data_IF_370231168529
#
_entry.id   IF_370231168529
#
_cell.length_a   1.000
_cell.length_b   1.000
_cell.length_c   1.000
_cell.angle_alpha   90.00
_cell.angle_beta   90.00
_cell.angle_gamma   90.00
#
_symmetry.space_group_name_H-M   'P 1'
#
loop_
_entity.id
_entity.type
_entity.pdbx_description
1 polymer ?
#
# COMPACT_ATOMS: atom_id res chain seq x y z
N UNK A 1 -8.50 14.15 -23.49
CA UNK A 1 -8.50 13.20 -24.65
C UNK A 1 -8.47 11.97 -23.97
N UNK A 2 -9.38 11.06 -24.83
CA UNK A 2 -9.75 9.19 -24.66
C UNK A 2 -8.38 9.00 -25.49
N UNK A 3 -7.56 8.27 -24.21
CA UNK A 3 -6.28 7.58 -24.69
C UNK A 3 -6.62 6.60 -25.34
N UNK A 4 -6.36 5.94 -26.04
CA UNK A 4 -6.65 4.86 -26.96
C UNK A 4 -6.08 3.58 -25.84
N UNK A 5 -6.81 2.69 -26.33
CA UNK A 5 -6.42 1.08 -25.54
C UNK A 5 -5.21 1.11 -25.26
N UNK A 6 -4.69 0.81 -26.41
CA UNK A 6 -2.89 0.50 -26.59
C UNK A 6 -1.96 1.45 -25.26
N UNK A 7 -2.67 3.19 -25.26
CA UNK A 7 -2.03 4.22 -24.62
C UNK A 7 -1.58 3.64 -23.16
N UNK A 8 -3.27 3.28 -22.68
CA UNK A 8 -3.43 2.55 -21.23
C UNK A 8 -3.23 0.87 -21.25
N UNK A 9 -2.96 0.05 -21.73
CA UNK A 9 -2.13 -0.75 -21.70
C UNK A 9 -0.69 -0.62 -21.11
N UNK A 10 0.17 0.31 -22.39
CA UNK A 10 1.66 0.31 -22.51
C UNK A 10 1.86 1.15 -21.77
N UNK A 11 1.01 2.28 -20.26
CA UNK A 11 1.32 3.51 -19.65
C UNK A 11 1.88 4.47 -20.73
N UNK A 12 1.97 4.78 -21.71
CA UNK A 12 2.54 5.72 -22.85
C UNK A 12 2.11 7.07 -22.47
N UNK A 13 0.82 7.12 -22.11
CA UNK A 13 0.74 8.58 -21.56
C UNK A 13 1.49 9.00 -20.72
N UNK A 14 1.97 8.22 -19.80
CA UNK A 14 3.32 8.74 -19.01
C UNK A 14 4.86 9.40 -19.71
N UNK A 15 4.66 8.67 -21.04
CA UNK A 15 5.54 9.37 -21.59
C UNK A 15 6.09 10.82 -22.17
N UNK A 16 4.68 11.42 -21.79
CA UNK A 16 4.67 13.21 -22.05
C UNK A 16 5.29 13.78 -21.10
N UNK A 17 4.95 13.29 -19.46
CA UNK A 17 5.41 13.94 -18.59
C UNK A 17 6.85 13.71 -18.00
N UNK A 18 7.09 12.51 -18.16
CA UNK A 18 8.52 12.15 -18.50
C UNK A 18 9.30 13.00 -19.19
N UNK A 19 9.24 13.67 -20.49
CA UNK A 19 10.07 13.98 -21.62
C UNK A 19 9.82 15.68 -20.66
N UNK A 20 8.75 15.75 -20.46
CA UNK A 20 8.37 17.40 -20.24
C UNK A 20 9.25 17.68 -18.55
N UNK A 21 9.38 16.66 -18.11
CA UNK A 21 10.70 17.00 -16.61
C UNK A 21 12.16 16.63 -17.08
N UNK A 22 12.22 16.05 -18.04
CA UNK A 22 13.47 15.68 -18.64
C UNK A 22 14.11 17.37 -19.16
N UNK A 23 13.03 17.81 -19.87
CA UNK A 23 13.99 18.94 -20.38
C UNK A 23 13.72 20.56 -19.93
N UNK A 24 12.53 20.54 -19.15
CA UNK A 24 11.86 21.85 -18.38
C UNK A 24 12.05 20.93 -16.88
N UNK A 25 11.82 22.32 -15.72
CA UNK A 25 11.63 21.76 -14.34
C UNK A 25 10.17 21.49 -14.24
N UNK A 26 9.37 20.77 -13.59
CA UNK A 26 8.38 20.17 -13.51
C UNK A 26 7.53 21.50 -12.84
N UNK A 27 6.77 21.99 -13.09
CA UNK A 27 5.39 22.91 -12.04
C UNK A 27 4.54 22.19 -12.02
N UNK A 28 3.62 22.85 -11.27
CA UNK A 28 2.28 22.40 -11.16
C UNK A 28 1.32 22.70 -11.76
N UNK A 29 1.41 23.59 -12.44
CA UNK A 29 0.94 24.18 -13.23
C UNK A 29 1.02 23.37 -14.90
N UNK A 30 2.42 22.85 -14.94
CA UNK A 30 2.51 21.92 -16.42
C UNK A 30 2.16 20.41 -16.55
N UNK A 31 1.13 20.54 -14.81
CA UNK A 31 0.62 18.77 -14.81
C UNK A 31 -0.57 18.73 -15.17
N UNK A 32 -0.85 17.39 -15.54
CA UNK A 32 -2.86 17.31 -16.03
C UNK A 32 -3.57 17.20 -14.96
N UNK A 33 -4.83 18.20 -15.13
CA UNK A 33 -5.36 17.85 -14.37
C UNK A 33 -6.08 15.88 -14.00
N UNK A 34 -6.27 16.18 -13.04
CA UNK A 34 -6.97 14.64 -12.52
C UNK A 34 -8.40 14.19 -12.81
N UNK A 35 -8.35 13.01 -13.00
CA UNK A 35 -9.85 12.44 -14.04
C UNK A 35 -10.78 12.77 -12.77
N UNK A 36 -11.61 12.91 -12.80
CA UNK A 36 -13.08 13.26 -12.19
C UNK A 36 -13.11 11.83 -10.72
N UNK A 37 -13.06 10.67 -11.02
CA UNK A 37 -13.22 9.50 -10.56
C UNK A 37 -11.98 9.76 -9.70
N UNK A 38 -10.86 10.31 -9.64
CA UNK A 38 -9.99 10.36 -8.60
C UNK A 38 -9.85 11.72 -7.38
N UNK A 39 -10.70 12.38 -8.08
CA UNK A 39 -10.62 13.97 -7.62
C UNK A 39 -11.68 13.92 -5.91
N UNK A 40 -11.55 14.66 -5.16
CA UNK A 40 -11.40 14.35 -3.81
C UNK A 40 -12.77 15.01 -3.47
N UNK A 41 -13.78 15.87 -4.37
CA UNK A 41 -14.94 15.68 -3.75
C UNK A 41 -15.78 14.34 -4.23
N UNK A 42 -15.36 13.51 -5.43
CA UNK A 42 -16.07 12.73 -5.87
C UNK A 42 -16.22 11.23 -4.99
N UNK A 43 -14.63 11.14 -4.53
CA UNK A 43 -13.94 10.54 -3.45
C UNK A 43 -14.87 10.52 -1.85
N UNK A 44 -14.90 11.70 -1.53
CA UNK A 44 -15.70 11.98 -0.98
C UNK A 44 -17.06 11.73 0.01
N UNK A 45 -17.49 11.91 -1.24
CA UNK A 45 -19.54 11.81 -1.78
C UNK A 45 -19.62 10.00 -1.66
N UNK A 46 -18.65 9.41 -2.44
CA UNK A 46 -18.37 7.87 -2.30
C UNK A 46 -18.58 7.49 -0.54
N UNK A 47 -17.68 7.71 -0.16
CA UNK A 47 -17.38 6.88 1.51
C UNK A 47 -18.77 7.91 2.23
N UNK A 48 -19.13 8.93 1.81
CA UNK A 48 -20.53 9.11 2.53
C UNK A 48 -21.63 8.44 2.17
N UNK A 49 -21.71 8.20 1.41
CA UNK A 49 -22.49 7.29 0.80
C UNK A 49 -22.49 5.87 0.98
N UNK A 50 -21.14 5.35 1.23
CA UNK A 50 -20.85 4.04 1.72
C UNK A 50 -21.07 3.79 3.20
N UNK A 51 -20.27 4.89 4.06
CA UNK A 51 -21.00 5.37 5.17
C UNK A 51 -22.06 5.03 5.90
N UNK A 52 -23.66 5.93 5.61
CA UNK A 52 -24.60 6.31 5.23
C UNK A 52 -25.45 4.76 5.22
N UNK A 53 -25.25 4.39 3.96
CA UNK A 53 -25.74 3.11 4.08
C UNK A 53 -25.66 1.48 4.72
N UNK A 54 -23.85 2.07 4.73
CA UNK A 54 -23.80 1.08 6.08
C UNK A 54 -23.94 0.87 7.46
N UNK A 55 -24.33 1.98 7.87
CA UNK A 55 -25.22 2.69 9.08
C UNK A 55 -26.40 2.49 9.27
N UNK A 56 -27.26 2.61 8.12
CA UNK A 56 -28.77 2.14 7.45
C UNK A 56 -28.94 0.45 7.32
N UNK A 57 -28.00 -0.10 6.86
CA UNK A 57 -28.13 -1.84 6.90
C UNK A 57 -27.53 -1.90 8.60
N UNK A 58 -26.91 -1.70 8.73
CA UNK A 58 -26.20 -1.94 10.56
C UNK A 58 -27.77 -1.77 11.64
N UNK A 59 -28.21 -0.97 11.07
CA UNK A 59 -30.00 0.05 12.40
C UNK A 59 -30.78 -1.26 11.36
N UNK A 60 -30.75 -1.67 10.65
CA UNK A 60 -32.26 -3.04 10.05
C UNK A 60 -31.44 -4.21 10.72
N UNK A 61 -30.32 -4.62 10.90
CA UNK A 61 -29.82 -5.65 11.08
C UNK A 61 -30.05 -5.65 12.81
N UNK A 62 -29.77 -4.79 13.53
CA UNK A 62 -29.62 -4.62 14.61
C UNK A 62 -31.34 -4.60 15.32
N UNK A 63 -32.43 -3.93 14.51
CA UNK A 63 -34.08 -3.86 14.62
C UNK A 63 -34.51 -5.26 14.20
N UNK A 64 -33.62 -6.49 13.66
CA UNK A 64 -34.49 -7.52 13.14
C UNK A 64 -33.77 -8.34 14.62
N UNK A 65 -32.39 -8.27 14.72
CA UNK A 65 -32.21 -8.78 15.95
C UNK A 65 -32.87 -9.00 17.12
N UNK A 66 -33.33 -7.40 17.51
CA UNK A 66 -34.02 -6.88 18.61
C UNK A 66 -35.37 -7.68 18.85
N UNK A 67 -36.04 -8.17 17.14
CA UNK A 67 -37.26 -8.85 17.31
C UNK A 67 -37.00 -9.88 17.30
N UNK A 68 -36.00 -10.96 17.56
CA UNK A 68 -35.77 -12.47 17.92
C UNK A 68 -35.19 -12.80 18.92
N UNK A 69 -34.71 -11.14 20.36
CA UNK A 69 -33.95 -11.90 21.31
C UNK A 69 -35.08 -10.82 22.58
N UNK A 70 -35.33 -11.65 23.49
CA UNK A 70 -35.93 -10.67 24.48
C UNK A 70 -34.49 -9.68 25.61
N UNK A 71 -35.17 -9.02 26.09
CA UNK A 71 -34.82 -8.05 26.47
C UNK A 71 -32.89 -8.10 27.05
N UNK A 72 -32.20 -8.58 26.86
CA UNK A 72 -30.83 -8.32 27.93
C UNK A 72 -30.29 -7.41 26.93
N UNK A 73 -29.88 -6.60 27.91
CA UNK A 73 -28.96 -5.13 27.98
C UNK A 73 -27.89 -5.40 27.10
N UNK A 74 -28.37 -5.11 25.68
CA UNK A 74 -26.50 -4.54 25.17
C UNK A 74 -27.05 -3.66 23.99
N UNK A 75 -26.02 -2.67 24.82
CA UNK A 75 -26.08 -0.98 23.75
C UNK A 75 -26.33 -1.36 22.65
N UNK A 76 -26.69 -0.28 21.28
CA UNK A 76 -26.69 -0.60 20.19
C UNK A 76 -25.58 -0.06 19.53
N UNK A 77 -24.53 -1.02 19.21
CA UNK A 77 -23.31 -0.60 18.74
C UNK A 77 -23.24 -0.20 17.24
N UNK A 78 -23.78 1.07 17.17
CA UNK A 78 -24.74 1.49 15.74
C UNK A 78 -23.07 2.42 14.74
N UNK A 79 -22.14 1.90 14.41
CA UNK A 79 -21.52 2.64 13.62
C UNK A 79 -20.66 1.52 12.85
N UNK A 80 -20.93 1.77 11.47
CA UNK A 80 -20.45 0.73 10.22
C UNK A 80 -18.36 0.83 10.62
N UNK A 81 -17.87 -0.03 10.43
CA UNK A 81 -16.10 -0.53 11.23
C UNK A 81 -15.80 0.29 9.63
N UNK A 82 -14.91 1.02 10.04
CA UNK A 82 -14.25 2.20 9.30
C UNK A 82 -13.03 1.34 8.09
N UNK A 83 -13.07 0.42 8.24
CA UNK A 83 -12.02 -1.12 7.27
C UNK A 83 -13.30 -1.76 6.08
N UNK A 84 -14.62 -1.12 7.21
CA UNK A 84 -15.65 -1.71 5.55
C UNK A 84 -16.08 -0.62 5.13
N UNK A 85 -15.96 0.63 5.25
CA UNK A 85 -16.24 2.12 4.38
C UNK A 85 -14.71 2.03 3.68
N UNK A 86 -14.06 2.02 3.97
CA UNK A 86 -12.80 2.41 3.36
C UNK A 86 -12.66 0.88 2.30
N UNK A 87 -12.72 -0.49 2.41
CA UNK A 87 -13.18 -1.59 1.22
C UNK A 87 -14.31 -0.82 0.45
N UNK A 88 -14.71 -0.71 0.71
CA UNK A 88 -16.18 -0.44 0.02
C UNK A 88 -15.71 0.76 -1.23
N UNK A 89 -14.86 1.88 -0.97
CA UNK A 89 -14.23 2.99 -2.00
C UNK A 89 -13.10 2.24 -2.62
N UNK A 90 -12.54 1.38 -2.22
CA UNK A 90 -11.20 0.76 -3.24
C UNK A 90 -11.61 -0.82 -3.58
N UNK A 91 -12.90 -1.43 -3.66
CA UNK A 91 -13.17 -3.11 -3.75
C UNK A 91 -13.02 -3.27 -5.19
N UNK A 92 -13.43 -1.90 -6.11
CA UNK A 92 -13.42 -2.75 -7.71
C UNK A 92 -11.90 -2.61 -8.04
N UNK A 93 -11.19 -1.59 -7.48
CA UNK A 93 -9.07 -1.69 -8.32
C UNK A 93 -9.05 -3.22 -7.04
N UNK A 94 -9.33 -3.56 -6.17
CA UNK A 94 -8.56 -4.64 -5.09
C UNK A 94 -9.08 -6.08 -5.71
N UNK A 95 -10.62 -6.03 -6.51
CA UNK A 95 -10.89 -7.15 -7.23
C UNK A 95 -10.48 -7.17 -8.54
N UNK A 96 -10.17 -6.27 -9.28
CA UNK A 96 -9.14 -6.12 -10.51
C UNK A 96 -8.05 -6.97 -10.67
N UNK A 97 -7.56 -6.11 -9.41
CA UNK A 97 -5.63 -6.51 -9.36
C UNK A 97 -5.99 -8.18 -8.97
N UNK A 98 -6.78 -8.77 -7.87
CA UNK A 98 -6.84 -10.19 -7.59
C UNK A 98 -7.34 -10.72 -8.79
N UNK A 99 -8.19 -10.36 -9.78
CA UNK A 99 -8.17 -11.32 -10.97
C UNK A 99 -7.02 -11.11 -11.61
N UNK A 100 -6.20 -10.10 -12.37
CA UNK A 100 -4.72 -9.75 -12.54
C UNK A 100 -3.98 -10.97 -11.87
N UNK A 101 -3.67 -10.62 -10.73
CA UNK A 101 -2.90 -11.41 -9.64
C UNK A 101 -2.74 -13.21 -10.20
N UNK A 102 -4.65 -13.19 -9.45
CA UNK A 102 -4.42 -14.73 -10.00
C UNK A 102 -4.22 -15.31 -11.36
N UNK A 103 -4.49 -14.59 -12.51
CA UNK A 103 -3.62 -14.36 -14.07
C UNK A 103 -1.89 -14.69 -13.83
N UNK A 104 -1.80 -13.92 -12.90
CA UNK A 104 -0.13 -13.91 -12.67
C UNK A 104 0.70 -15.17 -12.67
N UNK A 105 -0.17 -15.52 -11.68
CA UNK A 105 0.02 -16.92 -10.76
C UNK A 105 -0.11 -18.00 -11.93
N UNK A 106 -0.70 -18.11 -11.90
CA UNK A 106 -1.34 -18.94 -13.44
C UNK A 106 0.13 -19.06 -14.35
N UNK A 107 0.30 -18.02 -15.15
CA UNK A 107 1.16 -17.97 -16.01
C UNK A 107 2.60 -17.74 -15.49
N UNK A 108 2.88 -17.54 -14.46
CA UNK A 108 4.36 -17.52 -13.79
C UNK A 108 5.05 -18.84 -13.70
N UNK A 109 4.32 -20.13 -13.65
CA UNK A 109 4.66 -21.47 -14.19
C UNK A 109 5.37 -21.92 -15.98
N UNK A 110 4.79 -20.81 -16.49
CA UNK A 110 5.10 -20.75 -17.85
C UNK A 110 6.41 -20.84 -18.60
N UNK A 111 7.18 -19.76 -17.85
CA UNK A 111 8.70 -19.68 -18.24
C UNK A 111 9.31 -20.77 -17.71
N UNK A 112 9.48 -21.39 -16.55
CA UNK A 112 10.52 -22.53 -15.97
C UNK A 112 9.69 -23.63 -17.03
N UNK A 113 8.67 -23.66 -17.41
CA UNK A 113 8.68 -24.94 -18.29
C UNK A 113 9.12 -24.86 -19.40
N UNK A 114 9.25 -23.72 -20.56
CA UNK A 114 9.56 -23.14 -21.80
C UNK A 114 10.96 -23.62 -21.87
N UNK A 115 11.57 -23.22 -20.71
CA UNK A 115 13.27 -23.14 -20.17
C UNK A 115 13.87 -24.53 -20.40
N UNK A 116 12.69 -25.68 -19.57
CA UNK A 116 12.89 -26.91 -19.35
C UNK A 116 12.67 -27.64 -20.87
N UNK A 117 11.81 -27.32 -21.44
CA UNK A 117 11.53 -27.59 -23.29
C UNK A 117 13.30 -27.16 -24.05
N UNK A 118 13.46 -25.78 -23.91
CA UNK A 118 14.13 -25.67 -24.51
C UNK A 118 15.85 -26.08 -24.37
N UNK A 119 16.13 -26.24 -22.90
CA UNK A 119 17.10 -27.47 -22.56
C UNK A 119 17.64 -28.26 -23.35
N UNK A 120 16.18 -29.47 -23.08
CA UNK A 120 16.22 -30.85 -24.17
C UNK A 120 16.04 -30.33 -25.40
N UNK A 121 15.39 -29.43 -26.28
CA UNK A 121 16.23 -29.02 -27.42
C UNK A 121 18.05 -28.89 -27.36
N UNK A 122 18.14 -28.34 -26.82
CA UNK A 122 19.45 -27.88 -26.96
C UNK A 122 20.49 -29.17 -26.59
N UNK A 123 19.88 -30.23 -25.86
CA UNK A 123 21.12 -31.18 -25.69
C UNK A 123 20.91 -32.31 -26.39
N UNK A 124 19.80 -32.85 -26.95
CA UNK A 124 19.38 -33.50 -28.38
C UNK A 124 20.32 -33.09 -29.80
N UNK A 125 20.78 -31.93 -29.52
CA UNK A 125 21.63 -31.23 -31.01
C UNK A 125 20.29 -30.90 -31.77
N UNK A 126 19.02 -31.31 -31.81
CA UNK A 126 18.09 -31.00 -32.91
C UNK A 126 18.74 -29.63 -33.56
N UNK A 127 18.73 -29.47 -34.71
CA UNK A 127 19.16 -28.46 -35.47
C UNK A 127 17.50 -27.99 -36.44
N UNK A 128 16.64 -27.01 -36.05
CA UNK A 128 15.14 -26.66 -36.01
C UNK A 128 14.45 -25.75 -36.06
N UNK A 129 13.67 -25.29 -36.51
CA UNK A 129 12.60 -23.83 -36.30
C UNK A 129 11.72 -24.06 -34.31
N UNK A 130 11.86 -25.24 -34.27
CA UNK A 130 11.22 -25.63 -32.71
C UNK A 130 12.20 -24.56 -31.71
N UNK A 131 13.70 -24.78 -31.62
CA UNK A 131 14.18 -23.46 -30.88
C UNK A 131 13.85 -22.38 -30.35
N UNK A 132 13.54 -21.89 -31.67
CA UNK A 132 13.34 -20.34 -32.05
C UNK A 132 12.13 -19.94 -30.99
N UNK A 133 11.10 -21.54 -31.70
CA UNK A 133 9.74 -21.16 -31.09
C UNK A 133 9.44 -21.43 -29.90
N UNK A 134 10.29 -22.18 -28.75
CA UNK A 134 10.80 -21.95 -27.81
C UNK A 134 11.10 -20.73 -26.90
N UNK A 135 12.02 -20.15 -27.56
CA UNK A 135 12.59 -19.00 -27.06
C UNK A 135 11.23 -17.85 -27.42
N UNK A 136 11.00 -17.75 -28.26
CA UNK A 136 10.19 -16.70 -28.31
C UNK A 136 8.34 -16.79 -27.50
N UNK A 137 8.14 -18.13 -27.37
CA UNK A 137 7.13 -18.46 -26.25
C UNK A 137 7.78 -18.07 -25.06
N UNK A 138 8.47 -18.20 -24.47
CA UNK A 138 9.46 -18.16 -23.45
C UNK A 138 9.67 -16.24 -23.39
N UNK A 139 10.11 -15.75 -23.98
CA UNK A 139 10.18 -14.26 -23.97
C UNK A 139 7.97 -13.57 -24.14
N UNK A 140 7.80 -13.96 -24.42
CA UNK A 140 6.07 -13.68 -24.61
C UNK A 140 5.33 -13.64 -23.16
N UNK A 141 5.94 -14.96 -22.93
CA UNK A 141 5.37 -15.17 -21.46
C UNK A 141 6.01 -14.33 -20.63
N UNK A 142 6.95 -14.34 -20.44
CA UNK A 142 8.21 -13.48 -19.84
C UNK A 142 7.50 -11.87 -19.62
N UNK A 143 6.83 -11.37 -20.92
CA UNK A 143 6.83 -10.04 -21.35
C UNK A 143 4.93 -9.73 -21.06
N UNK A 144 4.07 -11.04 -21.23
CA UNK A 144 2.78 -11.22 -20.57
C UNK A 144 2.53 -10.79 -18.67
N UNK A 145 3.71 -11.64 -18.68
CA UNK A 145 3.82 -11.42 -16.83
C UNK A 145 4.34 -10.25 -16.45
N UNK A 146 4.81 -9.35 -17.20
CA UNK A 146 5.67 -8.06 -16.73
C UNK A 146 4.28 -7.69 -16.90
N UNK A 147 3.41 -7.65 -17.81
CA UNK A 147 2.28 -6.87 -18.30
C UNK A 147 1.49 -6.69 -17.06
N UNK A 148 1.09 -7.79 -16.97
CA UNK A 148 0.43 -8.29 -15.58
C UNK A 148 0.59 -7.65 -14.33
N UNK A 149 2.11 -7.99 -13.99
CA UNK A 149 2.28 -7.69 -12.60
C UNK A 149 2.07 -5.88 -12.73
N UNK A 150 2.43 -5.07 -13.93
CA UNK A 150 2.83 -3.62 -13.88
C UNK A 150 0.87 -3.55 -14.00
N UNK A 151 0.22 -3.64 -14.10
CA UNK A 151 -1.66 -3.55 -13.66
C UNK A 151 -1.59 -4.05 -12.87
N UNK A 152 -1.02 -5.20 -12.02
CA UNK A 152 -1.53 -5.48 -10.70
C UNK A 152 -1.08 -4.15 -9.67
N UNK A 153 0.21 -3.73 -10.01
CA UNK A 153 0.50 -2.57 -9.09
C UNK A 153 -0.47 -1.38 -8.97
N UNK A 154 -0.72 -1.28 -10.14
CA UNK A 154 -1.48 -0.14 -10.63
C UNK A 154 -2.19 0.35 -10.46
N UNK A 155 -3.66 -0.96 -10.16
CA UNK A 155 -4.97 -0.77 -9.70
C UNK A 155 -4.84 -1.22 -8.03
N UNK A 156 -3.41 -1.39 -7.60
CA UNK A 156 -3.44 -1.50 -6.30
C UNK A 156 -3.24 -0.19 -5.66
N UNK A 157 -2.39 0.13 -5.92
CA UNK A 157 -2.32 2.26 -5.93
C UNK A 157 -2.99 2.85 -6.23
N UNK A 158 -4.04 2.64 -7.37
CA UNK A 158 -4.89 3.48 -7.65
C UNK A 158 -6.12 3.19 -6.02
N UNK A 159 -6.21 2.01 -6.04
CA UNK A 159 -6.85 1.95 -4.63
C UNK A 159 -6.75 2.28 -3.59
N UNK A 160 -5.29 2.20 -2.98
CA UNK A 160 -4.76 2.96 -2.26
C UNK A 160 -5.03 4.36 -1.91
N UNK A 161 -4.71 5.46 -3.02
CA UNK A 161 -4.59 6.80 -3.34
C UNK A 161 -6.50 6.62 -2.85
N UNK A 162 -7.60 6.07 -3.61
CA UNK A 162 -8.54 6.70 -3.46
C UNK A 162 -9.05 6.33 -2.23
N UNK A 163 -8.78 5.59 -1.01
CA UNK A 163 -8.90 5.50 -0.16
C UNK A 163 -8.31 6.35 1.07
N UNK A 164 -7.00 6.79 0.78
CA UNK A 164 -6.37 7.33 1.36
C UNK A 164 -7.01 8.71 0.97
N UNK A 165 -7.22 9.11 0.29
CA UNK A 165 -7.53 11.12 -0.42
C UNK A 165 -9.36 10.92 0.22
N UNK A 166 -10.15 9.81 0.01
CA UNK A 166 -11.55 9.46 1.19
C UNK A 166 -11.07 9.57 2.64
N UNK A 167 -10.07 8.97 2.90
CA UNK A 167 -9.87 9.42 4.43
C UNK A 167 -9.38 10.94 4.74
N UNK A 168 -8.24 11.40 4.43
CA UNK A 168 -8.06 12.88 4.71
C UNK A 168 -8.94 13.85 4.49
N UNK A 169 -10.17 13.56 3.11
CA UNK A 169 -11.01 14.02 3.65
C UNK A 169 -12.54 14.21 3.90
N UNK A 170 -12.71 12.44 4.52
CA UNK A 170 -13.47 12.43 6.03
C UNK A 170 -13.25 12.96 7.20
N UNK A 171 -11.62 13.27 7.79
CA UNK A 171 -11.11 13.85 8.43
C UNK A 171 -10.98 14.76 8.67
N UNK A 172 -10.64 15.79 7.28
CA UNK A 172 -10.99 17.46 7.36
C UNK A 172 -12.56 17.93 7.65
N UNK A 173 -13.57 17.10 6.89
CA UNK A 173 -14.94 17.01 7.74
C UNK A 173 -15.10 17.14 8.81
N UNK A 174 -14.88 16.06 9.80
CA UNK A 174 -14.73 16.02 11.18
C UNK A 174 -14.11 17.16 11.96
N UNK A 175 -12.96 17.14 11.74
CA UNK A 175 -11.95 18.40 12.51
C UNK A 175 -12.80 19.62 12.47
N UNK A 176 -13.35 20.06 11.24
CA UNK A 176 -14.23 21.13 11.16
C UNK A 176 -15.28 21.25 11.89
N UNK A 177 -16.14 19.93 12.27
CA UNK A 177 -17.59 19.52 13.37
C UNK A 177 -17.16 19.35 14.44
N UNK A 178 -15.84 19.37 15.22
CA UNK A 178 -15.84 18.79 16.51
C UNK A 178 -16.32 19.98 17.80
N UNK A 179 -16.48 19.51 18.87
CA UNK A 179 -16.61 19.96 19.53
C UNK A 179 -15.65 20.82 20.26
N UNK A 180 -16.19 21.99 21.22
CA UNK A 180 -14.72 22.71 21.63
C UNK A 180 -14.11 21.46 22.94
N UNK A 181 -14.95 20.48 23.63
CA UNK A 181 -14.20 19.55 24.52
C UNK A 181 -13.67 18.56 23.79
N UNK A 182 -13.67 17.99 22.60
CA UNK A 182 -12.94 17.42 21.64
C UNK A 182 -11.67 17.81 21.21
N UNK A 183 -12.02 19.02 20.55
CA UNK A 183 -10.86 19.86 20.39
C UNK A 183 -9.52 20.65 21.78
N UNK A 184 -9.95 20.34 22.51
CA UNK A 184 -8.97 20.14 23.88
C UNK A 184 -8.38 18.93 23.91
N UNK A 185 -8.91 17.44 23.73
CA UNK A 185 -8.35 16.26 24.06
C UNK A 185 -7.97 15.80 22.77
N UNK A 186 -7.92 15.84 21.13
CA UNK A 186 -7.46 16.06 19.93
C UNK A 186 -6.56 17.35 19.42
N UNK A 187 -5.20 17.56 19.85
CA UNK A 187 -4.71 18.87 19.61
C UNK A 187 -4.21 18.99 17.96
N UNK A 188 -4.04 19.91 17.41
CA UNK A 188 -3.76 20.18 16.42
C UNK A 188 -2.94 19.42 15.74
N UNK A 189 -1.77 19.55 16.25
CA UNK A 189 -0.54 18.11 16.39
C UNK A 189 -0.45 16.64 16.10
N UNK A 190 -1.82 16.49 17.16
CA UNK A 190 -2.33 15.50 16.79
C UNK A 190 -3.26 15.08 15.90
N UNK A 191 -3.87 16.05 15.15
CA UNK A 191 -4.12 15.41 14.11
C UNK A 191 -3.57 15.72 12.64
N UNK A 192 -2.78 16.24 12.76
CA UNK A 192 -1.57 16.34 11.40
C UNK A 192 -1.21 14.71 11.44
N UNK A 193 -0.62 14.74 12.64
CA UNK A 193 0.32 13.24 12.82
C UNK A 193 -0.65 12.23 12.57
N UNK A 194 -1.88 12.28 12.90
CA UNK A 194 -3.13 11.35 12.61
C UNK A 194 -3.45 11.31 10.48
N UNK A 195 -3.31 12.23 9.74
CA UNK A 195 -3.48 12.48 8.74
C UNK A 195 -1.96 12.19 8.06
N UNK A 196 -1.14 12.45 8.53
CA UNK A 196 0.68 12.19 7.77
C UNK A 196 0.68 10.88 8.00
N UNK A 197 0.55 10.01 9.42
CA UNK A 197 1.34 8.95 9.43
C UNK A 197 0.40 7.80 9.17
N UNK A 198 -0.79 7.44 10.28
CA UNK A 198 -2.01 6.47 10.43
C UNK A 198 -2.64 6.50 8.66
N UNK A 199 -3.01 7.61 8.28
CA UNK A 199 -3.70 7.88 6.78
C UNK A 199 -2.59 7.42 5.75
N UNK A 200 -1.08 7.39 5.25
CA UNK A 200 -0.49 7.05 4.75
C UNK A 200 -0.38 5.47 4.92
N UNK A 201 -0.35 5.10 6.32
CA UNK A 201 -0.03 3.72 6.54
C UNK A 201 -1.28 2.51 6.50
N UNK A 202 -2.64 3.01 6.24
CA UNK A 202 -3.85 2.82 5.84
C UNK A 202 -4.11 2.71 4.35
N UNK A 203 -2.58 3.30 3.34
CA UNK A 203 -2.40 3.13 1.82
C UNK A 203 -1.59 2.19 2.16
N UNK A 204 -0.33 2.14 2.53
CA UNK A 204 0.49 0.93 2.42
C UNK A 204 -0.35 0.01 2.96
N UNK A 205 -0.68 -0.30 3.80
CA UNK A 205 -1.61 -1.71 3.81
C UNK A 205 -2.21 -1.88 2.81
N UNK A 206 -3.08 -1.13 2.26
CA UNK A 206 -3.72 -1.64 1.47
C UNK A 206 -3.36 -2.00 0.02
N UNK A 207 -1.83 -1.41 -0.28
CA UNK A 207 -1.38 -2.34 -0.90
C UNK A 207 -0.52 -3.44 -1.57
N UNK A 208 -0.86 -3.57 -0.13
CA UNK A 208 -0.35 -5.16 0.69
C UNK A 208 -1.21 -6.71 0.86
N UNK A 209 -2.68 -5.54 0.86
CA UNK A 209 -3.71 -6.90 0.77
C UNK A 209 -3.66 -7.99 0.23
N UNK A 210 -3.38 -7.78 -1.61
CA UNK A 210 -3.48 -8.71 -2.14
C UNK A 210 -2.10 -9.63 -2.32
N UNK A 211 -0.97 -9.17 -1.22
CA UNK A 211 -0.28 -10.02 -1.71
C UNK A 211 0.11 -10.89 -0.52
N UNK A 212 -1.25 -10.40 0.47
CA UNK A 212 -1.49 -11.64 1.92
C UNK A 212 -1.91 -13.26 1.04
N UNK A 213 -3.10 -12.79 0.39
CA UNK A 213 -3.83 -14.44 -0.37
C UNK A 213 -2.48 -15.01 -1.11
N UNK A 214 -2.14 -13.67 -1.93
CA UNK A 214 -1.82 -14.50 -3.55
C UNK A 214 -0.29 -14.80 -2.96
N UNK A 215 0.87 -14.82 -2.27
CA UNK A 215 1.95 -15.11 -2.09
C UNK A 215 1.55 -16.69 -1.33
N UNK A 216 0.77 -16.80 -0.72
CA UNK A 216 0.98 -18.18 -0.08
C UNK A 216 0.59 -19.40 -1.45
N UNK A 217 -0.40 -18.72 -2.11
CA UNK A 217 -0.95 -19.65 -3.21
C UNK A 217 0.14 -19.96 -4.21
N UNK A 218 0.69 -18.87 -4.54
CA UNK A 218 1.86 -18.85 -5.22
C UNK A 218 2.91 -19.81 -5.00
N UNK A 219 2.99 -19.83 -3.43
CA UNK A 219 4.48 -20.77 -3.03
C UNK A 219 3.96 -21.71 -2.71
N UNK A 220 2.56 -22.29 -3.13
CA UNK A 220 2.22 -24.02 -3.43
C UNK A 220 1.80 -24.43 -5.03
N UNK A 221 1.48 -23.61 -5.67
CA UNK A 221 1.56 -23.69 -6.29
C UNK A 221 3.09 -23.88 -7.90
N UNK A 222 4.02 -23.02 -6.87
CA UNK A 222 5.39 -23.28 -7.22
C UNK A 222 5.64 -24.66 -6.77
N UNK A 223 5.50 -24.79 -5.44
CA UNK A 223 5.98 -26.16 -4.68
C UNK A 223 5.06 -27.86 -5.31
N UNK A 224 4.08 -27.44 -5.83
CA UNK A 224 3.31 -28.49 -6.31
C UNK A 224 4.44 -29.09 -7.87
N UNK A 225 4.59 -27.83 -8.37
CA UNK A 225 5.10 -28.25 -10.25
C UNK A 225 6.55 -28.50 -9.36
N UNK A 226 7.10 -28.30 -8.70
CA UNK A 226 8.51 -28.80 -8.11
C UNK A 226 8.42 -29.84 -7.67
N UNK A 227 7.49 -30.34 -6.88
CA UNK A 227 6.85 -31.87 -5.91
C UNK A 227 7.16 -33.02 -7.55
N UNK A 228 6.33 -32.05 -8.59
CA UNK A 228 6.24 -33.35 -9.93
C UNK A 228 7.33 -33.49 -10.45
N UNK A 229 8.38 -32.49 -10.41
CA UNK A 229 9.72 -32.96 -11.35
C UNK A 229 10.44 -33.52 -10.65
N UNK A 230 10.77 -32.97 -8.97
CA UNK A 230 12.13 -33.67 -8.32
C UNK A 230 11.83 -34.45 -7.69
N UNK A 231 10.81 -34.31 -7.52
CA UNK A 231 10.22 -35.74 -6.25
C UNK A 231 10.13 -35.39 -5.10
N UNK A 232 10.35 -36.05 -3.81
CA UNK A 232 10.49 -35.82 -2.27
C UNK A 232 11.89 -35.01 -2.24
N UNK A 233 12.48 -35.10 -3.07
CA UNK A 233 13.92 -34.26 -2.99
C UNK A 233 13.36 -32.68 -2.96
N UNK A 234 12.68 -31.93 -3.34
CA UNK A 234 11.82 -30.70 -2.68
C UNK A 234 11.62 -30.55 -1.58
N UNK A 235 11.61 -31.39 -0.20
CA UNK A 235 11.57 -30.58 0.79
C UNK A 235 12.53 -30.76 1.69
N UNK A 236 13.75 -30.97 1.11
CA UNK A 236 14.99 -30.40 1.50
C UNK A 236 15.52 -29.11 1.48
N UNK A 237 14.37 -28.21 0.24
CA UNK A 237 14.70 -27.06 -0.06
C UNK A 237 13.43 -26.30 0.89
N UNK A 238 12.49 -26.76 1.05
CA UNK A 238 11.59 -26.19 2.01
C UNK A 238 12.02 -26.54 3.38
N UNK A 239 12.46 -27.67 3.95
CA UNK A 239 13.55 -27.29 5.35
C UNK A 239 14.52 -25.90 5.01
N UNK A 240 15.12 -25.72 4.16
CA UNK A 240 16.32 -24.98 4.24
C UNK A 240 15.54 -23.54 4.37
N UNK A 241 14.64 -23.39 3.54
CA UNK A 241 13.59 -22.14 3.09
C UNK A 241 12.89 -21.70 4.76
N UNK A 242 12.74 -22.56 5.02
CA UNK A 242 12.09 -22.74 6.24
C UNK A 242 12.73 -21.67 7.60
N UNK A 243 14.21 -22.61 7.77
CA UNK A 243 15.27 -22.14 8.49
C UNK A 243 15.66 -20.83 8.48
N UNK A 244 15.74 -20.50 6.74
CA UNK A 244 16.33 -19.32 6.32
C UNK A 244 15.38 -17.75 6.57
N UNK A 245 13.94 -18.42 6.44
CA UNK A 245 12.88 -17.25 6.92
C UNK A 245 12.77 -16.90 8.14
N UNK A 246 12.70 -17.95 9.46
CA UNK A 246 12.54 -18.41 10.87
C UNK A 246 13.94 -17.19 11.19
N UNK A 247 15.06 -17.59 10.67
CA UNK A 247 16.61 -16.74 10.51
C UNK A 247 16.51 -15.37 10.92
N UNK A 248 15.34 -14.58 9.98
CA UNK A 248 15.50 -14.00 9.06
C UNK A 248 14.53 -12.98 10.26
N UNK A 249 13.27 -13.93 10.43
CA UNK A 249 11.95 -13.43 11.58
C UNK A 249 12.78 -13.27 12.81
N UNK A 250 13.55 -14.27 13.39
CA UNK A 250 14.22 -13.67 14.63
C UNK A 250 15.29 -12.23 14.63
N UNK A 251 16.44 -12.11 13.43
CA UNK A 251 16.75 -10.70 13.02
C UNK A 251 16.43 -10.14 12.99
N UNK A 252 15.01 -9.99 12.82
CA UNK A 252 14.18 -8.54 12.75
C UNK A 252 13.61 -8.78 13.70
N UNK A 253 13.33 -8.97 14.69
CA UNK A 253 12.63 -9.33 15.99
C UNK A 253 13.67 -8.60 16.69
N UNK A 254 15.07 -9.16 16.88
CA UNK A 254 15.80 -8.60 17.61
C UNK A 254 16.28 -7.02 16.96
N UNK A 255 16.34 -6.63 15.67
CA UNK A 255 16.46 -5.12 14.89
C UNK A 255 15.05 -4.31 15.39
N UNK A 256 14.02 -4.75 15.90
CA UNK A 256 12.90 -4.09 16.43
C UNK A 256 13.30 -4.03 17.72
N UNK A 257 13.50 -4.39 18.81
CA UNK A 257 13.90 -4.37 20.29
C UNK A 257 15.32 -3.21 19.73
N UNK A 258 16.12 -3.03 19.27
CA UNK A 258 16.99 -2.27 19.26
C UNK A 258 16.85 -0.82 18.78
N UNK A 259 15.62 -0.65 18.10
CA UNK A 259 15.15 0.07 17.44
C UNK A 259 14.30 0.92 18.78
N UNK A 260 13.33 0.03 19.10
CA UNK A 260 12.58 1.21 20.26
C UNK A 260 13.81 1.36 21.43
N UNK A 261 14.91 0.53 21.48
CA UNK A 261 15.38 1.08 22.57
C UNK A 261 16.36 2.54 22.06
N UNK A 262 16.86 2.63 20.82
CA UNK A 262 17.62 3.84 20.27
C UNK A 262 16.35 5.01 20.50
N UNK A 263 14.93 4.73 20.24
CA UNK A 263 14.12 5.65 20.35
C UNK A 263 13.92 6.47 21.44
N UNK A 264 13.83 5.64 22.21
CA UNK A 264 13.85 5.81 24.25
C UNK A 264 15.25 6.81 24.68
N UNK A 265 16.17 6.15 24.05
CA UNK A 265 17.42 6.09 24.62
C UNK A 265 18.00 7.87 23.76
N UNK A 266 17.81 7.73 22.66
CA UNK A 266 18.12 8.51 21.77
C UNK A 266 17.67 10.26 21.84
N UNK A 267 17.81 11.24 22.88
CA UNK A 267 17.09 13.09 23.11
C UNK A 267 16.99 13.09 21.43
N UNK A 268 16.31 13.43 20.68
CA UNK A 268 15.85 14.08 19.90
C UNK A 268 16.34 15.10 19.37
N UNK A 269 17.34 15.12 18.28
CA UNK A 269 18.30 16.65 18.14
C UNK A 269 17.91 17.90 18.16
N UNK A 270 16.23 17.90 17.71
CA UNK A 270 15.33 19.47 18.29
C UNK A 270 15.77 19.47 19.85
N UNK A 271 15.52 18.80 20.59
CA UNK A 271 15.53 19.58 21.89
C UNK A 271 17.18 19.80 22.17
N UNK A 272 18.09 18.91 22.07
CA UNK A 272 19.44 19.71 22.08
C UNK A 272 20.04 20.91 21.36
N UNK A 273 19.24 20.65 19.95
CA UNK A 273 19.27 22.26 19.30
C UNK A 273 18.51 23.30 19.85
N UNK A 274 17.47 22.90 20.39
CA UNK A 274 16.45 23.81 21.24
C UNK A 274 17.24 24.30 22.80
N UNK A 275 17.53 23.78 23.04
CA UNK A 275 18.38 24.03 24.60
C UNK A 275 19.51 25.01 23.92
N UNK A 276 20.22 24.51 23.01
CA UNK A 276 21.77 25.25 22.48
C UNK A 276 21.17 26.62 22.28
N UNK A 277 19.77 26.62 21.19
CA UNK A 277 19.56 28.24 21.09
C UNK A 277 19.07 28.76 21.93
N UNK A 278 18.55 28.14 23.56
CA UNK A 278 18.13 28.64 24.36
C UNK A 278 18.93 29.38 25.69
N UNK A 279 20.31 28.70 25.27
CA UNK A 279 21.73 28.79 26.11
C UNK A 279 22.08 30.09 25.52
N UNK A 280 22.21 29.89 23.90
CA UNK A 280 22.72 31.37 23.46
C UNK A 280 21.76 32.34 23.53
N UNK A 281 20.44 32.53 23.48
CA UNK A 281 19.71 33.36 23.63
C UNK A 281 19.75 33.97 25.15
N UNK A 282 19.99 33.61 26.19
CA UNK A 282 20.48 33.65 27.75
C UNK A 282 21.97 33.97 27.61
N UNK A 283 22.65 33.64 27.12
CA UNK A 283 23.84 34.18 27.12
C UNK A 283 23.65 35.99 26.17
N UNK A 284 23.55 35.61 25.40
CA UNK A 284 23.17 36.83 25.03
C UNK A 284 22.53 38.48 25.63
N UNK A 285 21.20 37.58 26.57
CA UNK A 285 20.63 38.54 27.12
C UNK A 285 21.67 39.15 28.57
N UNK A 286 22.77 38.43 29.06
CA UNK A 286 23.49 38.71 30.24
C UNK A 286 24.47 39.53 29.53
N UNK A 287 25.30 39.55 28.45
CA UNK A 287 26.23 40.73 27.71
C UNK A 287 25.23 42.24 27.59
N UNK A 288 23.83 41.60 27.30
CA UNK A 288 23.17 42.91 27.07
C UNK A 288 23.16 43.67 28.34
N UNK A 289 22.71 43.42 29.47
CA UNK A 289 22.88 43.79 31.19
C UNK A 289 23.87 43.93 31.42
N UNK A 290 25.16 43.29 31.60
CA UNK A 290 26.31 43.54 31.98
C UNK A 290 27.39 44.92 31.57
N UNK A 291 26.74 44.99 29.55
CA UNK A 291 27.32 46.25 28.95
C UNK A 291 26.53 47.97 29.72
N UNK A 292 25.20 47.42 30.54
CA UNK A 292 24.58 48.44 30.72
C UNK A 292 24.77 49.23 32.34
N UNK A 293 25.68 48.10 33.02
CA UNK A 293 25.43 48.40 34.24
C UNK A 293 27.24 49.11 34.39
N UNK A 294 27.77 49.16 33.43
CA UNK A 294 29.34 49.72 33.56
C UNK A 294 29.54 51.14 32.53
N UNK A 295 28.57 52.16 32.57
CA UNK A 295 28.34 53.20 32.19
C UNK A 295 27.36 54.35 33.14
#
# INVERSE_FOLDING_TARGET
MAWTLFSRLFFTYTWRILVLGYRNRLELSSLDPLPENVKSSALSAVFQRASIKKREFTAYVDEKEAFIQAPTSSSPKGRPPLYAVIFAVSRWELLLSAVVRLAGIALSLVPPLTLGYLLVFIEDGEVGWHGYVYALEYTLSQFVCGLLNAHDKYFMALGAYKAQSALVSALYKKVLRISSSSRRKYTAGHITNLISVDVEQVGQFLQLANSCWSVPLKIVATLAFLWHYLGPSCMATVATMSIGTLATTCAAHYCGKFQVTITVTWPPSTHRLNEKRRRERSNDGDVANTGLLSH
#
